data_IF_601150434621
#
_entry.id   IF_601150434621
#
_cell.length_a   1.000
_cell.length_b   1.000
_cell.length_c   1.000
_cell.angle_alpha   90.00
_cell.angle_beta   90.00
_cell.angle_gamma   90.00
#
_symmetry.space_group_name_H-M   'P 1'
#
loop_
_entity.id
_entity.type
_entity.pdbx_description
1 polymer ?
#
# COMPACT_ATOMS: atom_id res chain seq x y z
N UNK A 1 20.11 -46.02 27.25
CA UNK A 1 20.78 -45.31 27.03
C UNK A 1 20.71 -44.27 26.50
N UNK A 2 20.96 -43.14 26.70
CA UNK A 2 20.68 -41.56 26.58
C UNK A 2 21.54 -41.42 25.77
N UNK A 3 21.71 -41.03 24.26
CA UNK A 3 22.84 -40.67 23.94
C UNK A 3 22.77 -39.24 23.78
N UNK A 4 24.25 -38.93 24.41
CA UNK A 4 24.44 -37.02 24.30
C UNK A 4 25.33 -36.75 23.25
N UNK A 5 25.08 -35.99 22.53
CA UNK A 5 25.34 -35.39 21.22
C UNK A 5 26.58 -34.90 21.35
N UNK A 6 27.55 -35.22 20.61
CA UNK A 6 29.08 -34.45 20.84
C UNK A 6 29.01 -33.12 20.54
N UNK A 7 30.56 -32.79 20.79
CA UNK A 7 30.81 -31.09 20.40
C UNK A 7 30.42 -31.06 19.09
N UNK A 8 31.31 -32.22 18.09
CA UNK A 8 31.16 -32.25 16.85
C UNK A 8 29.73 -31.95 16.42
N UNK A 9 28.88 -32.61 16.84
CA UNK A 9 27.44 -33.16 16.59
C UNK A 9 26.77 -31.63 16.62
N UNK A 10 26.72 -31.08 17.73
CA UNK A 10 26.06 -29.35 18.21
C UNK A 10 26.58 -28.02 17.70
N UNK A 11 28.08 -29.10 17.03
CA UNK A 11 28.69 -28.06 15.69
C UNK A 11 27.79 -28.15 14.26
N UNK A 12 27.73 -28.84 13.87
CA UNK A 12 26.93 -29.26 12.49
C UNK A 12 25.71 -28.65 12.71
N UNK A 13 24.94 -28.42 13.95
CA UNK A 13 23.34 -28.44 13.91
C UNK A 13 23.23 -27.34 14.06
N UNK A 14 24.17 -25.89 14.98
CA UNK A 14 24.80 -24.78 14.98
C UNK A 14 24.87 -24.07 13.64
N UNK A 15 25.51 -24.75 12.83
CA UNK A 15 25.88 -24.45 11.54
C UNK A 15 25.03 -24.05 10.48
N UNK A 16 24.25 -24.95 10.73
CA UNK A 16 22.77 -25.53 9.93
C UNK A 16 21.30 -24.44 9.76
N UNK A 17 21.33 -24.09 11.59
CA UNK A 17 20.62 -23.23 11.56
C UNK A 17 21.24 -21.81 11.33
N UNK A 18 22.61 -21.21 11.82
CA UNK A 18 22.98 -20.11 11.16
C UNK A 18 22.85 -20.13 9.16
N UNK A 19 23.16 -21.08 8.86
CA UNK A 19 22.57 -20.49 7.63
C UNK A 19 20.86 -20.81 6.90
N UNK A 20 20.14 -21.68 8.07
CA UNK A 20 18.89 -21.05 7.50
C UNK A 20 18.43 -20.18 7.89
N UNK A 21 19.00 -19.53 9.47
CA UNK A 21 19.11 -18.02 9.46
C UNK A 21 19.65 -17.11 8.34
N UNK A 22 20.30 -17.38 7.99
CA UNK A 22 20.63 -16.12 6.66
C UNK A 22 20.40 -16.35 5.32
N UNK A 23 19.64 -17.70 5.25
CA UNK A 23 19.47 -18.00 4.23
C UNK A 23 17.38 -16.86 4.32
N UNK A 24 16.86 -16.84 5.25
CA UNK A 24 15.40 -16.19 5.40
C UNK A 24 15.95 -14.75 5.59
N UNK A 25 16.82 -14.35 6.34
CA UNK A 25 17.23 -12.86 6.23
C UNK A 25 17.91 -12.26 4.86
N UNK A 26 18.20 -12.99 3.94
CA UNK A 26 18.45 -12.83 2.88
C UNK A 26 17.02 -12.76 1.81
N UNK A 27 16.26 -13.31 1.83
CA UNK A 27 14.83 -13.21 1.50
C UNK A 27 13.84 -11.88 1.65
N UNK A 28 14.44 -11.34 3.36
CA UNK A 28 13.56 -9.96 3.50
C UNK A 28 13.92 -9.16 2.71
N UNK A 29 14.56 -8.20 1.94
CA UNK A 29 15.01 -7.38 1.14
C UNK A 29 13.98 -7.38 -0.07
N UNK A 30 13.72 -8.32 -1.10
CA UNK A 30 12.98 -9.07 -1.99
C UNK A 30 11.29 -8.61 -1.34
N UNK A 31 10.70 -9.42 -0.42
CA UNK A 31 10.21 -8.78 0.19
C UNK A 31 9.51 -7.69 0.40
N UNK A 32 10.19 -6.90 0.95
CA UNK A 32 10.36 -5.29 1.60
C UNK A 32 9.89 -4.58 0.03
N UNK A 33 10.58 -5.16 -1.04
CA UNK A 33 10.86 -4.43 -2.37
C UNK A 33 9.13 -4.72 -3.09
N UNK A 34 8.80 -6.09 -2.91
CA UNK A 34 7.49 -6.38 -3.49
C UNK A 34 6.42 -5.81 -2.70
N UNK A 35 6.55 -5.99 -1.29
CA UNK A 35 5.39 -4.70 -0.74
C UNK A 35 5.52 -3.10 -0.83
N UNK A 36 6.75 -3.03 -0.98
CA UNK A 36 6.71 -1.53 -1.98
C UNK A 36 5.95 -1.10 -3.14
N UNK A 37 6.46 -2.02 -3.96
CA UNK A 37 5.65 -1.92 -5.33
C UNK A 37 4.05 -1.93 -5.60
N UNK A 38 3.89 -3.10 -4.43
CA UNK A 38 1.98 -3.26 -4.22
C UNK A 38 1.28 -1.93 -3.52
N UNK A 39 2.23 -1.27 -2.17
CA UNK A 39 1.82 -0.01 -2.58
C UNK A 39 2.01 1.38 -2.95
N UNK A 40 2.68 0.98 -3.49
CA UNK A 40 2.97 2.43 -4.61
C UNK A 40 1.71 1.84 -5.75
N UNK A 41 1.41 0.74 -6.55
CA UNK A 41 0.21 0.89 -7.68
C UNK A 41 -1.16 1.25 -6.77
N UNK A 42 -0.96 0.74 -5.58
CA UNK A 42 -2.36 0.73 -5.10
C UNK A 42 -2.64 2.16 -4.73
N UNK A 43 -1.68 2.94 -4.39
CA UNK A 43 -2.00 4.61 -4.46
C UNK A 43 -1.91 5.21 -5.66
N UNK A 44 -0.99 4.79 -6.44
CA UNK A 44 -1.71 5.60 -8.00
C UNK A 44 -2.99 5.22 -8.36
N UNK A 45 -3.46 4.12 -8.26
CA UNK A 45 -4.88 3.88 -8.69
C UNK A 45 -5.77 4.30 -7.91
N UNK A 46 -5.61 4.93 -6.52
CA UNK A 46 -6.42 5.73 -5.53
C UNK A 46 -6.31 6.91 -6.14
N UNK A 47 -5.11 7.71 -6.63
CA UNK A 47 -4.71 9.21 -6.93
C UNK A 47 -5.79 8.85 -8.20
N UNK A 48 -5.69 7.79 -8.99
CA UNK A 48 -6.33 7.92 -10.52
C UNK A 48 -7.77 8.49 -9.92
N UNK A 49 -8.37 7.78 -9.67
CA UNK A 49 -9.56 7.28 -9.23
C UNK A 49 -10.37 8.49 -8.61
N UNK A 50 -9.69 9.40 -7.68
CA UNK A 50 -9.63 10.94 -7.57
C UNK A 50 -9.62 11.64 -8.20
N UNK A 51 -8.64 11.65 -9.28
CA UNK A 51 -8.60 12.77 -10.76
C UNK A 51 -9.73 12.39 -11.08
N UNK A 52 -10.43 10.99 -11.46
CA UNK A 52 -11.73 10.57 -12.06
C UNK A 52 -12.56 11.15 -11.90
N UNK A 53 -12.96 11.35 -10.65
CA UNK A 53 -14.08 11.56 -9.41
C UNK A 53 -14.11 13.23 -9.49
N UNK A 54 -12.97 13.70 -9.46
CA UNK A 54 -12.48 15.05 -9.62
C UNK A 54 -13.24 15.66 -10.73
N UNK A 55 -13.31 15.32 -12.30
CA UNK A 55 -13.30 15.36 -13.30
C UNK A 55 -15.16 15.59 -13.32
N UNK A 56 -15.46 14.46 -13.23
CA UNK A 56 -17.20 14.11 -12.86
C UNK A 56 -17.40 15.03 -12.21
N UNK A 57 -17.01 15.60 -10.85
CA UNK A 57 -17.44 16.73 -10.17
C UNK A 57 -17.52 17.90 -10.87
N UNK A 58 -16.59 18.58 -11.56
CA UNK A 58 -16.07 19.32 -12.04
C UNK A 58 -17.34 19.70 -13.86
N UNK A 59 -17.81 18.08 -14.20
CA UNK A 59 -18.88 17.83 -15.50
C UNK A 59 -20.42 18.13 -14.72
N UNK A 60 -20.61 18.05 -13.42
CA UNK A 60 -22.03 18.00 -12.78
C UNK A 60 -22.08 19.41 -12.78
N UNK A 61 -21.11 20.18 -12.09
CA UNK A 61 -21.46 21.59 -11.92
C UNK A 61 -21.37 22.31 -12.99
N UNK A 62 -20.63 22.08 -14.13
CA UNK A 62 -20.80 22.60 -15.48
C UNK A 62 -22.10 22.35 -16.10
N UNK A 63 -22.86 21.06 -15.83
CA UNK A 63 -24.02 20.27 -16.60
C UNK A 63 -25.25 21.65 -15.69
N UNK A 64 -24.77 22.16 -14.18
CA UNK A 64 -26.14 22.82 -13.79
C UNK A 64 -26.39 22.07 -12.18
N UNK A 65 -26.08 21.42 -11.95
CA UNK A 65 -25.95 20.59 -10.78
C UNK A 65 -25.35 21.20 -9.45
N UNK A 66 -26.24 21.41 -8.27
CA UNK A 66 -26.29 22.64 -7.41
C UNK A 66 -25.44 21.94 -6.34
N UNK A 67 -24.52 22.66 -5.90
CA UNK A 67 -23.08 22.35 -4.92
C UNK A 67 -23.75 21.40 -3.59
N UNK A 68 -24.96 21.67 -3.45
CA UNK A 68 -25.30 20.67 -2.29
C UNK A 68 -25.65 19.55 -2.49
N UNK A 69 -26.33 19.18 -3.62
CA UNK A 69 -26.32 18.12 -4.45
C UNK A 69 -25.03 16.92 -4.66
N UNK A 70 -24.27 17.74 -5.28
CA UNK A 70 -22.70 17.23 -5.54
C UNK A 70 -21.80 16.98 -4.01
N UNK A 71 -22.02 17.92 -2.63
CA UNK A 71 -21.83 17.56 -1.67
C UNK A 71 -22.51 16.09 -0.89
N UNK A 72 -23.98 15.76 -1.33
CA UNK A 72 -24.77 14.82 -0.71
C UNK A 72 -24.40 13.86 -1.35
N UNK A 73 -24.03 13.85 -2.83
CA UNK A 73 -23.95 12.76 -3.56
C UNK A 73 -22.27 11.74 -3.24
N UNK A 74 -21.16 13.02 -3.29
CA UNK A 74 -20.09 12.76 -2.85
C UNK A 74 -19.41 12.69 -1.40
N UNK A 75 -20.32 12.78 -0.32
CA UNK A 75 -19.72 13.08 1.04
C UNK A 75 -18.79 13.68 1.47
N UNK A 76 -18.13 14.72 0.27
CA UNK A 76 -17.44 15.48 0.28
C UNK A 76 -17.46 16.89 0.96
N UNK A 77 -16.80 17.36 1.28
CA UNK A 77 -17.37 19.09 2.15
C UNK A 77 -17.28 19.79 0.84
N UNK A 78 -18.27 20.81 1.89
CA UNK A 78 -18.40 22.29 0.57
C UNK A 78 -17.31 22.26 0.38
N UNK A 79 -16.07 22.67 1.19
CA UNK A 79 -15.09 23.43 0.54
C UNK A 79 -13.65 22.59 -0.33
N UNK A 80 -14.24 21.23 0.32
CA UNK A 80 -13.36 20.48 -0.78
C UNK A 80 -13.79 20.56 -1.93
N UNK A 81 -15.45 20.57 -2.44
CA UNK A 81 -15.78 20.46 -3.71
C UNK A 81 -15.12 22.23 -4.36
N UNK A 82 -15.54 22.74 -3.74
CA UNK A 82 -14.91 24.12 -4.01
C UNK A 82 -13.45 24.37 -4.57
N UNK A 83 -12.66 23.60 -3.56
CA UNK A 83 -11.18 23.33 -4.14
C UNK A 83 -11.04 22.42 -5.81
N UNK A 84 -11.87 21.64 -5.92
CA UNK A 84 -11.92 20.64 -7.13
C UNK A 84 -12.56 21.50 -8.34
N UNK A 85 -13.31 22.24 -8.00
CA UNK A 85 -13.88 23.61 -8.67
C UNK A 85 -13.17 24.97 -9.57
N UNK A 86 -11.80 24.58 -8.13
CA UNK A 86 -11.55 26.04 -8.18
C UNK A 86 -9.85 25.37 -8.95
N UNK A 87 -9.15 24.55 -8.55
CA UNK A 87 -8.05 23.75 -9.01
C UNK A 87 -8.33 22.94 -10.76
N UNK A 88 -7.53 24.31 -11.87
CA UNK A 88 -7.95 23.78 -12.94
C UNK A 88 -6.71 24.13 -14.20
#
# INVERSE_FOLDING_TARGET
MAYMPTRDDALVTLEAAVRKLRTAEAGIPRAQERAAQIIREAREKVDQARADLAEEIRAADRAGMRQVDIVAATGYSRERIRQILLDT
#
